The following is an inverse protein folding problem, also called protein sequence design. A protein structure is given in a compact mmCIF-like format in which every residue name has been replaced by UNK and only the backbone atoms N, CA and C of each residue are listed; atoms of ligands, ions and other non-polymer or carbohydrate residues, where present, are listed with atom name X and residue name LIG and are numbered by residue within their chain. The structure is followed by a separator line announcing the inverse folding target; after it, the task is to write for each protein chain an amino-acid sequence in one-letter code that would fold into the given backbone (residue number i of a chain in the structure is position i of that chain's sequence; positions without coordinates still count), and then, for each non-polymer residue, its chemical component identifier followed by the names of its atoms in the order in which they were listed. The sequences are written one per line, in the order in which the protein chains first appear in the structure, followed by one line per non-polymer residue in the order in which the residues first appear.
data_IF_328472429048
#
_entry.id   IF_328472429048
#
_cell.length_a   1.000
_cell.length_b   1.000
_cell.length_c   1.000
_cell.angle_alpha   90.00
_cell.angle_beta   90.00
_cell.angle_gamma   90.00
#
_symmetry.space_group_name_H-M   'P 1'
#
loop_
_entity.id
_entity.type
_entity.pdbx_description
1 polymer ?
#
# COMPACT_ATOMS: atom_id res chain seq x y z
N UNK A 1 -14.82 21.72 14.06
CA UNK A 1 -13.46 20.65 13.86
C UNK A 1 -13.97 19.18 13.55
N UNK A 2 -13.67 18.66 12.31
CA UNK A 2 -13.41 17.72 11.62
C UNK A 2 -12.13 16.98 12.31
N UNK A 3 -12.21 15.59 12.68
CA UNK A 3 -11.11 14.89 12.56
C UNK A 3 -11.43 13.44 12.27
N UNK A 4 -10.19 13.26 11.59
CA UNK A 4 -10.40 11.67 10.94
C UNK A 4 -9.47 10.84 11.48
N UNK A 5 -9.99 9.83 11.94
CA UNK A 5 -8.49 8.85 12.19
C UNK A 5 -8.75 7.62 11.39
N UNK A 6 -7.34 6.92 11.72
CA UNK A 6 -6.66 5.58 10.12
C UNK A 6 -6.08 5.09 10.76
N UNK A 7 -5.54 4.08 9.91
CA UNK A 7 -4.42 3.40 10.70
C UNK A 7 -3.54 3.08 9.24
N UNK A 8 -2.12 4.05 9.48
CA UNK A 8 -0.93 3.79 8.85
C UNK A 8 -0.08 2.80 8.65
N UNK A 9 -0.12 1.91 7.75
CA UNK A 9 1.11 0.54 8.19
C UNK A 9 0.78 -0.12 9.67
N UNK A 10 -0.10 0.08 9.99
CA UNK A 10 -0.80 -0.44 11.44
C UNK A 10 -0.15 0.17 12.32
N UNK A 11 -0.01 1.83 12.38
CA UNK A 11 0.12 2.70 13.19
C UNK A 11 -1.33 3.46 13.09
N UNK A 12 -1.75 4.04 14.10
CA UNK A 12 -3.04 4.45 14.49
C UNK A 12 -2.32 6.46 13.98
N UNK A 13 -3.08 7.29 13.30
CA UNK A 13 -3.22 8.15 12.91
C UNK A 13 -4.31 9.73 12.96
N UNK A 14 -4.16 10.39 13.27
CA UNK A 14 -5.73 10.80 13.84
C UNK A 14 -4.90 12.56 13.25
N UNK A 15 -5.62 13.04 11.99
CA UNK A 15 -5.37 14.47 11.62
C UNK A 15 -7.11 15.26 12.06
N UNK A 16 -6.59 16.32 12.83
CA UNK A 16 -7.44 17.71 13.28
C UNK A 16 -7.58 18.59 11.89
N UNK A 17 -8.61 18.29 11.44
CA UNK A 17 -9.60 19.60 10.16
C UNK A 17 -8.63 19.71 8.95
N UNK A 18 -7.93 18.44 8.20
CA UNK A 18 -6.94 18.52 7.25
C UNK A 18 -7.99 18.86 6.30
N UNK A 19 -7.64 19.39 4.97
CA UNK A 19 -7.82 19.95 3.66
C UNK A 19 -8.52 19.05 2.87
N UNK A 20 -9.90 19.30 2.50
CA UNK A 20 -10.68 18.40 2.05
C UNK A 20 -10.56 17.68 1.02
N UNK A 21 -9.58 18.65 0.47
CA UNK A 21 -8.98 18.17 -1.26
C UNK A 21 -7.65 17.66 -0.68
N UNK A 22 -6.92 17.38 0.04
CA UNK A 22 -5.89 17.07 0.01
C UNK A 22 -5.88 15.77 -0.34
N UNK A 23 -4.65 14.84 -1.35
CA UNK A 23 -4.94 13.86 -1.45
C UNK A 23 -3.89 13.23 -0.33
N UNK A 24 -4.17 11.48 -0.25
CA UNK A 24 -3.03 10.89 0.05
C UNK A 24 -1.88 10.81 -0.60
N UNK A 25 -1.69 11.16 -1.57
CA UNK A 25 -0.51 11.15 -2.09
C UNK A 25 0.34 11.98 -1.85
N UNK A 26 -0.28 13.00 -1.76
CA UNK A 26 0.37 14.71 -1.34
C UNK A 26 0.74 14.78 0.51
N UNK A 27 -0.20 13.65 0.99
CA UNK A 27 0.13 13.75 2.07
C UNK A 27 1.25 13.18 3.23
N UNK A 28 1.42 11.77 1.88
CA UNK A 28 2.13 10.77 2.46
C UNK A 28 3.62 11.32 2.15
N UNK A 29 3.93 11.89 1.00
CA UNK A 29 5.39 12.31 0.60
C UNK A 29 5.57 13.86 1.33
N UNK A 30 4.49 14.86 1.53
CA UNK A 30 5.15 16.03 1.71
C UNK A 30 5.24 16.24 3.53
N UNK A 31 4.24 15.82 3.87
CA UNK A 31 4.07 15.75 5.84
C UNK A 31 4.64 14.70 6.53
N UNK A 32 4.56 13.44 5.46
CA UNK A 32 5.06 12.13 6.58
C UNK A 32 6.68 11.43 5.75
N UNK A 33 6.85 12.75 4.98
CA UNK A 33 8.18 11.82 4.11
C UNK A 33 8.33 10.35 3.80
N UNK A 34 6.98 9.40 3.47
CA UNK A 34 7.09 8.24 2.85
C UNK A 34 6.94 8.36 0.92
N UNK A 35 8.03 8.28 0.77
CA UNK A 35 8.15 8.44 -0.58
C UNK A 35 8.03 7.57 -1.48
N UNK A 36 8.29 6.80 -0.92
CA UNK A 36 8.27 4.89 -1.33
C UNK A 36 6.83 5.13 -2.53
N UNK A 37 5.35 5.23 -2.57
CA UNK A 37 4.53 6.06 -3.00
C UNK A 37 5.02 6.94 -4.24
N UNK A 38 4.84 6.90 -5.54
CA UNK A 38 5.53 7.44 -6.29
C UNK A 38 4.33 8.39 -7.15
N UNK A 39 4.26 9.37 -7.45
CA UNK A 39 3.73 10.43 -8.52
C UNK A 39 3.97 10.16 -10.04
N UNK A 40 3.38 10.00 -10.78
CA UNK A 40 3.55 8.83 -11.80
C UNK A 40 2.75 10.13 -12.94
N UNK A 41 1.49 10.06 -13.27
CA UNK A 41 0.39 11.16 -13.30
C UNK A 41 -0.35 11.98 -12.63
N UNK A 42 -0.76 11.67 -11.55
CA UNK A 42 -1.69 12.37 -11.03
C UNK A 42 -3.05 12.39 -11.41
N UNK A 43 -3.58 11.62 -11.87
CA UNK A 43 -4.60 10.99 -12.38
C UNK A 43 -5.87 9.89 -12.52
N UNK A 44 -4.90 8.97 -12.10
CA UNK A 44 -5.56 7.64 -11.84
C UNK A 44 -4.76 5.94 -13.09
N UNK A 45 -4.41 7.06 -13.87
CA UNK A 45 -4.38 6.11 -14.98
C UNK A 45 -2.83 5.04 -14.66
N UNK A 46 -1.73 5.50 -14.15
CA UNK A 46 -0.26 4.50 -14.24
C UNK A 46 -0.24 4.10 -13.44
N UNK A 47 -0.94 3.66 -11.79
CA UNK A 47 -0.62 2.86 -10.99
C UNK A 47 0.70 3.14 -10.02
N UNK A 48 1.60 4.49 -10.32
CA UNK A 48 2.70 4.30 -9.64
C UNK A 48 2.37 4.88 -7.97
N UNK A 49 1.35 4.91 -7.47
CA UNK A 49 0.65 5.78 -6.59
C UNK A 49 0.01 4.64 -5.96
N UNK A 50 0.05 3.83 -6.32
CA UNK A 50 -0.93 2.32 -5.63
C UNK A 50 -0.48 2.04 -3.96
N UNK A 51 -1.84 2.07 -3.23
CA UNK A 51 -1.64 1.56 -1.94
C UNK A 51 -2.68 0.87 -1.17
N UNK A 52 -2.56 0.05 -0.40
CA UNK A 52 -3.62 -0.89 -0.23
C UNK A 52 -4.31 -0.39 1.13
N UNK A 53 -6.10 -0.15 0.64
CA UNK A 53 -6.38 0.17 1.55
C UNK A 53 -8.00 -0.75 1.99
N UNK A 54 -7.87 -0.84 3.30
CA UNK A 54 -8.49 -2.06 3.93
C UNK A 54 -10.38 -1.33 4.90
N UNK A 55 -11.12 -1.96 5.10
CA UNK A 55 -12.11 -1.24 5.01
C UNK A 55 -12.93 -2.81 5.66
N UNK A 56 -14.09 -2.28 6.44
CA UNK A 56 -15.22 -3.65 7.17
C UNK A 56 -15.85 -4.39 5.00
N UNK A 57 -15.88 -3.76 4.04
CA UNK A 57 -15.82 -4.60 3.05
C UNK A 57 -14.49 -5.06 2.29
N UNK A 58 -13.83 -5.57 2.71
CA UNK A 58 -12.05 -5.83 2.48
C UNK A 58 -11.00 -4.86 2.25
N UNK A 59 -10.29 -5.49 1.34
CA UNK A 59 -9.15 -4.94 1.15
C UNK A 59 -8.57 -4.36 -0.75
N UNK A 60 -8.50 -3.32 -1.04
CA UNK A 60 -8.46 -3.19 -2.18
C UNK A 60 -6.91 -2.28 -2.63
N UNK A 61 -6.46 -2.73 -4.03
CA UNK A 61 -5.44 -1.93 -4.84
C UNK A 61 -6.27 -0.18 -5.03
N UNK A 62 -5.97 1.01 -4.54
CA UNK A 62 -6.20 2.54 -4.99
C UNK A 62 -4.97 3.12 -5.23
N UNK A 63 -5.34 4.40 -6.19
CA UNK A 63 -4.36 5.09 -6.50
C UNK A 63 -4.67 6.16 -5.17
N UNK A 64 -3.77 6.42 -4.71
CA UNK A 64 -3.29 7.55 -3.75
C UNK A 64 -3.69 8.89 -4.01
N UNK A 65 -3.02 9.01 -5.78
CA UNK A 65 -3.13 10.28 -5.92
C UNK A 65 -4.60 11.34 -6.46
N UNK A 66 -5.63 10.38 -6.33
CA UNK A 66 -7.12 10.63 -6.15
C UNK A 66 -7.75 9.89 -5.14
N UNK A 67 -7.58 9.32 -3.90
CA UNK A 67 -8.10 9.36 -2.63
C UNK A 67 -8.17 10.39 -2.08
N UNK A 68 -8.87 11.07 -1.51
CA UNK A 68 -8.87 12.61 -0.65
C UNK A 68 -8.70 12.02 1.20
N UNK A 69 -8.02 12.70 1.50
CA UNK A 69 -8.03 12.21 3.17
C UNK A 69 -9.10 12.15 4.44
N UNK A 70 -10.17 12.94 3.93
CA UNK A 70 -11.70 12.20 4.38
C UNK A 70 -12.07 11.07 4.26
N UNK A 71 -11.92 10.78 3.10
CA UNK A 71 -12.20 9.12 2.58
C UNK A 71 -11.72 8.50 3.54
N UNK A 72 -10.40 8.08 4.29
CA UNK A 72 -9.99 7.48 4.81
C UNK A 72 -10.24 7.02 6.37
N UNK A 73 -11.27 7.92 7.03
CA UNK A 73 -11.71 7.96 8.22
C UNK A 73 -12.32 6.26 9.07
N UNK A 74 -11.81 5.72 9.69
CA UNK A 74 -12.23 4.28 10.34
C UNK A 74 -11.28 3.11 9.25
N UNK A 75 -10.05 3.38 8.06
CA UNK A 75 -9.92 2.46 7.82
C UNK A 75 -8.17 2.15 7.62
N UNK A 76 -7.68 1.02 7.25
CA UNK A 76 -6.03 0.81 7.54
C UNK A 76 -5.26 1.69 6.10
N UNK A 77 -4.88 2.22 5.62
CA UNK A 77 -3.61 2.35 4.79
C UNK A 77 -2.38 1.34 4.95
N UNK A 78 -1.91 0.80 3.95
CA UNK A 78 -0.88 -0.02 3.87
C UNK A 78 0.07 0.46 2.19
N UNK A 79 1.26 1.28 2.98
CA UNK A 79 2.28 1.57 1.59
C UNK A 79 3.16 1.03 1.43
N UNK A 80 3.77 0.98 0.12
CA UNK A 80 5.37 0.11 0.50
C UNK A 80 6.02 -0.36 1.74
N UNK A 81 6.65 0.87 2.27
CA UNK A 81 7.24 1.15 3.41
C UNK A 81 6.60 0.46 4.38
N UNK A 82 5.69 0.09 4.36
CA UNK A 82 4.65 -1.17 5.59
C UNK A 82 4.89 -2.40 4.91
N UNK A 83 5.20 -2.66 3.67
CA UNK A 83 5.48 -4.05 3.69
C UNK A 83 6.27 -4.86 4.08
N UNK A 84 7.48 -4.23 4.33
CA UNK A 84 8.75 -5.19 4.66
C UNK A 84 8.16 -6.01 6.70
N UNK A 85 8.70 -7.09 6.46
CA UNK A 85 8.23 -8.22 7.92
C UNK A 85 8.99 -7.46 8.71
N UNK A 86 8.48 -7.69 10.02
CA UNK A 86 8.65 -7.11 11.44
C UNK A 86 9.72 -7.98 11.65
N UNK A 87 10.72 -8.79 11.44
CA UNK A 87 12.20 -9.52 11.29
C UNK A 87 13.36 -8.71 10.32
N UNK A 88 12.62 -7.48 9.61
CA UNK A 88 13.14 -7.00 8.30
C UNK A 88 13.35 -7.79 7.33
N UNK A 89 13.06 -8.84 6.85
CA UNK A 89 12.39 -9.79 5.79
C UNK A 89 12.09 -8.72 4.82
N UNK A 90 12.03 -9.63 3.23
CA UNK A 90 11.43 -8.96 2.57
C UNK A 90 10.10 -9.61 2.59
N UNK A 91 8.85 -8.56 2.10
CA UNK A 91 7.58 -9.33 1.60
C UNK A 91 7.84 -10.41 0.63
N UNK A 92 7.32 -11.58 0.48
CA UNK A 92 7.25 -12.09 -1.07
C UNK A 92 6.97 -11.60 -2.25
N UNK A 93 6.22 -10.74 -1.97
CA UNK A 93 5.69 -10.18 -3.55
C UNK A 93 7.12 -9.68 -3.93
N UNK A 94 7.87 -8.50 -2.67
CA UNK A 94 9.02 -8.22 -3.60
C UNK A 94 10.47 -8.73 -3.08
N UNK A 95 10.50 -10.32 -3.03
CA UNK A 95 11.51 -10.65 -3.14
C UNK A 95 10.99 -11.77 -4.70
N UNK A 96 9.79 -11.77 -5.05
CA UNK A 96 9.22 -12.64 -6.28
C UNK A 96 10.00 -11.34 -7.43
N UNK A 97 9.68 -9.75 -6.93
CA UNK A 97 10.05 -9.35 -8.15
C UNK A 97 11.73 -8.91 -8.34
N UNK A 98 12.25 -9.46 -6.91
CA UNK A 98 13.70 -9.47 -7.41
C UNK A 98 14.17 -10.17 -8.21
N UNK A 99 13.56 -11.90 -7.44
CA UNK A 99 14.16 -12.89 -8.34
C UNK A 99 13.95 -13.30 -9.81
N UNK A 100 12.77 -12.66 -9.98
CA UNK A 100 11.75 -12.46 -11.37
C UNK A 100 12.31 -11.09 -12.36
N UNK A 101 13.36 -11.01 -11.80
CA UNK A 101 14.09 -9.30 -12.41
C UNK A 101 12.80 -8.41 -13.28
N UNK A 102 11.64 -8.17 -12.00
CA UNK A 102 10.53 -7.11 -12.38
C UNK A 102 10.56 -5.89 -12.36
N UNK A 103 11.87 -5.23 -12.38
CA UNK A 103 12.94 -4.19 -11.68
C UNK A 103 13.74 -3.90 -12.98
N UNK A 104 13.53 -2.54 -13.71
CA UNK A 104 14.50 -1.83 -14.11
C UNK A 104 15.35 -0.24 -13.84
N UNK A 105 14.03 0.70 -13.82
CA UNK A 105 14.55 1.96 -13.51
C UNK A 105 13.83 2.18 -12.21
N UNK A 106 13.23 1.39 -11.67
CA UNK A 106 12.81 0.79 -10.31
C UNK A 106 11.14 2.02 -10.00
N UNK A 107 10.98 2.86 -10.92
CA UNK A 107 10.13 4.01 -10.72
C UNK A 107 8.36 3.20 -10.45
N UNK A 108 8.12 2.43 -11.14
CA UNK A 108 6.41 1.82 -10.88
C UNK A 108 6.68 0.40 -9.82
N UNK A 109 7.89 0.08 -9.43
CA UNK A 109 7.45 -0.99 -8.95
C UNK A 109 6.82 -1.00 -7.68
N UNK A 110 7.08 0.20 -6.72
CA UNK A 110 6.33 0.04 -5.60
C UNK A 110 4.94 0.08 -6.05
N UNK A 111 3.85 0.72 -6.94
CA UNK A 111 2.89 0.32 -7.30
C UNK A 111 2.47 -1.03 -7.56
N UNK A 112 3.20 -1.41 -8.52
CA UNK A 112 3.06 -3.03 -8.64
C UNK A 112 3.16 -3.85 -7.50
N UNK A 113 4.34 -3.82 -6.73
CA UNK A 113 4.60 -4.68 -5.23
C UNK A 113 3.03 -4.28 -4.26
N UNK A 114 2.79 -3.38 -4.32
CA UNK A 114 1.14 -2.51 -3.44
C UNK A 114 0.00 -3.51 -4.36
N UNK A 115 -0.27 -3.56 -5.64
CA UNK A 115 -1.30 -3.75 -6.71
C UNK A 115 -0.60 -5.73 -5.90
N UNK A 116 0.16 -6.39 -6.20
CA UNK A 116 0.07 -7.38 -6.23
C UNK A 116 0.32 -8.15 -4.92
N UNK A 117 0.41 -7.36 -3.84
CA UNK A 117 0.13 -7.96 -2.40
C UNK A 117 -1.34 -7.82 -1.91
N UNK A 118 -1.38 -7.13 -2.49
CA UNK A 118 -3.52 -6.51 -2.54
C UNK A 118 -4.08 -7.89 -3.02
N UNK A 119 -3.59 -8.68 -4.11
CA UNK A 119 -4.15 -9.54 -5.03
C UNK A 119 -3.78 -10.71 -4.25
N UNK A 120 -2.70 -10.65 -3.97
CA UNK A 120 -2.03 -12.53 -3.14
C UNK A 120 -3.06 -12.47 -1.83
N UNK A 121 -3.75 -11.33 -1.03
CA UNK A 121 -4.20 -11.47 0.10
C UNK A 121 -5.83 -12.07 -0.36
N UNK A 122 -6.20 -11.27 -1.53
CA UNK A 122 -7.32 -11.42 -1.96
C UNK A 122 -7.94 -12.91 -2.69
N UNK A 123 -6.73 -13.90 -2.94
CA UNK A 123 -6.75 -14.72 -3.94
C UNK A 123 -6.74 -14.45 -5.41
N UNK A 124 -6.22 -13.57 -6.12
CA UNK A 124 -6.44 -13.52 -7.26
C UNK A 124 -5.39 -13.99 -8.00
N UNK A 125 -6.25 -14.65 -9.25
CA UNK A 125 -5.73 -15.68 -10.30
C UNK A 125 -5.42 -15.06 -11.57
N UNK A 126 -5.98 -13.97 -11.93
CA UNK A 126 -6.11 -13.01 -12.99
C UNK A 126 -5.14 -11.80 -13.00
N UNK A 127 -4.14 -12.14 -13.02
CA UNK A 127 -2.52 -11.02 -13.02
C UNK A 127 -3.27 -9.84 -13.93
N UNK A 128 -3.40 -10.16 -14.94
CA UNK A 128 -3.52 -9.26 -16.25
C UNK A 128 -4.65 -7.93 -16.24
N UNK A 129 -5.78 -8.67 -15.35
CA UNK A 129 -6.81 -7.73 -15.02
C UNK A 129 -6.70 -6.76 -13.94
N UNK A 130 -5.47 -7.62 -12.95
CA UNK A 130 -5.64 -7.09 -11.44
C UNK A 130 -3.98 -6.05 -11.60
N UNK A 131 -3.31 -5.87 -12.57
CA UNK A 131 -2.39 -5.00 -12.86
C UNK A 131 -2.51 -4.14 -13.83
N UNK A 132 -3.57 -4.28 -14.52
CA UNK A 132 -3.83 -3.50 -15.83
C UNK A 132 -3.80 -2.36 -15.69
N UNK A 133 -4.13 -1.44 -14.66
CA UNK A 133 -4.32 -0.02 -14.08
C UNK A 133 -2.39 0.09 -13.42
N UNK A 134 -1.46 -0.86 -13.57
CA UNK A 134 -0.31 -0.28 -13.12
C UNK A 134 0.64 -0.36 -14.99
N UNK A 135 1.28 0.55 -14.76
CA UNK A 135 2.11 1.18 -16.06
C UNK A 135 3.78 1.09 -15.99
N UNK A 136 4.21 -0.26 -16.38
CA UNK A 136 5.67 -0.29 -16.65
C UNK A 136 6.17 0.47 -18.40
N UNK A 137 7.66 1.30 -18.48
CA UNK A 137 7.78 1.98 -19.75
C UNK A 137 9.19 0.84 -19.88
N UNK A 138 9.41 -0.49 -18.95
CA UNK A 138 10.79 -0.71 -19.19
C UNK A 138 11.06 -2.35 -19.08
N UNK A 139 10.31 -2.44 -18.06
CA UNK A 139 10.75 -4.42 -18.27
C UNK A 139 9.93 -5.06 -19.22
N UNK A 140 8.91 -4.13 -20.05
CA UNK A 140 7.75 -5.51 -20.77
C UNK A 140 6.81 -6.20 -20.48
N UNK A 141 6.59 -5.89 -19.03
CA UNK A 141 5.64 -6.87 -18.11
C UNK A 141 5.49 -8.07 -18.06
N UNK A 142 6.54 -8.90 -19.24
CA UNK A 142 6.74 -10.26 -18.89
C UNK A 142 7.41 -10.66 -17.73
N UNK A 143 8.89 -10.05 -17.19
CA UNK A 143 9.11 -10.63 -15.57
C UNK A 143 8.10 -10.33 -14.56
N UNK A 144 7.30 -8.85 -14.67
CA UNK A 144 6.36 -8.37 -13.48
C UNK A 144 5.12 -9.76 -13.32
N UNK A 145 4.50 -10.07 -14.46
CA UNK A 145 3.73 -11.61 -14.31
C UNK A 145 4.17 -12.44 -13.87
N UNK A 146 5.58 -12.68 -14.41
CA UNK A 146 6.23 -14.21 -13.57
C UNK A 146 6.05 -14.09 -11.74
N UNK A 147 6.62 -13.16 -11.31
CA UNK A 147 6.55 -12.02 -10.06
C UNK A 147 5.43 -12.40 -9.30
N UNK A 148 4.20 -12.22 -10.04
CA UNK A 148 2.83 -11.74 -9.28
C UNK A 148 2.37 -13.70 -9.39
N UNK A 149 2.64 -14.85 -10.33
CA UNK A 149 2.23 -15.81 -10.21
C UNK A 149 3.22 -16.67 -9.28
N UNK A 150 4.53 -15.93 -9.27
CA UNK A 150 5.36 -16.87 -8.12
C UNK A 150 4.97 -16.31 -6.56
N UNK A 151 4.80 -15.11 -6.36
CA UNK A 151 4.38 -14.82 -5.23
C UNK A 151 2.55 -14.96 -4.70
N UNK A 152 2.05 -15.39 -5.90
CA UNK A 152 0.19 -15.76 -5.57
C UNK A 152 0.74 -17.23 -4.99
N UNK A 153 1.83 -17.98 -5.23
CA UNK A 153 1.91 -19.73 -4.52
C UNK A 153 2.17 -19.35 -3.41
N UNK A 154 2.39 -18.23 -2.43
CA UNK A 154 3.13 -18.53 -1.18
C UNK A 154 1.98 -17.41 -0.24
N UNK A 155 1.93 -17.98 0.57
CA UNK A 155 0.61 -17.00 1.86
C UNK A 155 1.15 -16.09 1.75
N UNK A 156 0.08 -14.99 1.53
CA UNK A 156 0.25 -13.76 2.47
C UNK A 156 1.12 -13.66 4.34
N UNK A 157 1.93 -13.22 4.31
CA UNK A 157 1.90 -13.16 6.00
C UNK A 157 1.04 -12.72 6.91
N UNK A 158 1.02 -13.60 8.10
CA UNK A 158 -0.06 -13.60 9.32
C UNK A 158 -0.45 -11.80 9.56
N UNK A 159 0.96 -11.46 9.77
CA UNK A 159 0.95 -10.65 10.42
C UNK A 159 0.27 -8.85 9.71
N UNK A 160 0.22 -9.21 8.19
CA UNK A 160 -0.26 -8.46 7.37
C UNK A 160 -1.80 -8.51 7.13
N UNK A 161 -2.18 -9.73 7.48
CA UNK A 161 -3.19 -10.28 7.16
C UNK A 161 -4.21 -9.51 8.66
N UNK A 162 -3.55 -9.57 10.02
CA UNK A 162 -3.98 -9.39 11.35
C UNK A 162 -4.23 -7.78 11.03
N UNK A 163 -2.92 -6.67 10.54
CA UNK A 163 -3.00 -5.39 10.77
C UNK A 163 -4.45 -4.98 9.47
N UNK A 164 -4.80 -5.64 8.83
CA UNK A 164 -5.92 -5.32 7.35
C UNK A 164 -7.40 -5.80 8.00
N UNK A 165 -7.26 -6.96 9.40
CA UNK A 165 -8.49 -7.17 9.59
C UNK A 165 -8.89 -5.91 10.19
N UNK A 166 -10.81 -5.77 10.19
CA UNK A 166 -11.67 -4.62 10.54
C UNK A 166 -12.09 -4.71 11.93
N UNK A 167 -11.70 -6.08 12.81
CA UNK A 167 -11.79 -5.87 14.01
C UNK A 167 -10.05 -5.07 15.02
N UNK A 168 -9.08 -5.73 14.15
CA UNK A 168 -7.71 -4.92 14.36
C UNK A 168 -7.89 -3.22 14.58
N UNK A 169 -8.48 -3.30 13.20
CA UNK A 169 -8.58 -1.52 12.69
C UNK A 169 -9.26 -0.90 13.98
N UNK A 170 -10.58 -1.30 14.56
CA UNK A 170 -11.71 -0.89 15.28
C UNK A 170 -10.68 -0.66 16.53
N UNK A 171 -9.73 -1.84 17.11
CA UNK A 171 -9.44 -1.84 18.40
C UNK A 171 -8.02 -0.85 18.40
N UNK A 172 -7.24 -0.93 17.27
CA UNK A 172 -6.12 0.15 17.13
C UNK A 172 -6.43 1.61 16.84
N UNK A 173 -7.92 1.35 16.42
CA UNK A 173 -7.66 3.29 16.21
C UNK A 173 -8.89 3.68 18.25
N UNK A 174 -9.50 2.62 18.80
CA UNK A 174 -10.08 3.02 19.97
C UNK A 174 -9.17 2.76 21.05
N UNK A 175 -7.65 2.19 21.06
CA UNK A 175 -6.49 2.32 21.95
C UNK A 175 -5.86 4.06 21.62
N UNK A 176 -5.93 4.70 20.64
CA UNK A 176 -5.70 6.10 20.83
C UNK A 176 -4.47 5.93 19.88
N UNK A 177 -3.91 6.92 19.09
CA UNK A 177 -2.44 7.35 18.69
C UNK A 177 -1.62 7.96 19.62
N UNK A 178 -0.18 7.12 20.18
CA UNK A 178 1.15 7.45 20.55
C UNK A 178 0.93 7.73 19.03
N UNK A 179 1.44 9.44 18.81
CA UNK A 179 1.82 9.81 17.31
C UNK A 179 2.92 9.89 17.21
N UNK A 180 3.89 8.37 17.55
CA UNK A 180 5.17 8.32 17.28
C UNK A 180 5.54 8.24 15.52
N UNK A 181 6.84 8.33 15.00
CA UNK A 181 7.27 8.53 14.07
C UNK A 181 6.83 6.58 13.73
N UNK A 182 7.18 6.25 12.63
CA UNK A 182 6.99 5.28 12.24
C UNK A 182 8.26 4.43 12.57
N UNK A 183 8.04 3.24 14.08
CA UNK A 183 9.20 2.76 13.99
C UNK A 183 10.10 1.81 13.29
N UNK A 184 9.36 1.80 12.21
CA UNK A 184 10.29 0.56 10.81
C UNK A 184 11.12 1.66 9.98
N UNK A 185 11.38 3.23 9.97
CA UNK A 185 11.85 3.69 9.01
C UNK A 185 13.37 4.55 9.70
N UNK A 186 13.69 3.59 11.15
CA UNK A 186 15.11 3.77 11.41
C UNK A 186 15.75 2.49 10.90
N UNK A 187 16.94 3.29 9.73
CA UNK A 187 18.12 2.37 9.02
C UNK A 187 17.64 2.34 8.06
#
# INVERSE_FOLDING_TARGET
MSAISFLLNGTPVTLTDPPPTRTLLDWLREDRGHKGTKEGCNEGDCGACTVMVSDQRGRRALNACILFLPQLDGKAVHTVEGLRDPDGGLHPVQQAMVDHHGSQCGFCTPGFVMSMATGQINGVTDHDTHLAGNLCRCTGYAPITRAAEAAARVPAPQWLLDQTAPDFIATALAQGADGGANPRTAD
#
